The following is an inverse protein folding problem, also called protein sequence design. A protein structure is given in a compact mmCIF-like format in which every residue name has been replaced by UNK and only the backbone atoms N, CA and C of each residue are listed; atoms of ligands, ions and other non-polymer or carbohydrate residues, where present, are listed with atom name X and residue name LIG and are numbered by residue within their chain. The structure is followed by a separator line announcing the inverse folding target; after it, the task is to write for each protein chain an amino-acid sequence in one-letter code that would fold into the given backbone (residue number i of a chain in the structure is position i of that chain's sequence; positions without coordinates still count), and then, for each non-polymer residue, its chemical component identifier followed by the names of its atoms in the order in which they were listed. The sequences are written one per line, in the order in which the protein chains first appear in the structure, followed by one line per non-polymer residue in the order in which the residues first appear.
data_IF_921437274119
#
_entry.id   IF_921437274119
#
_cell.length_a   1.000
_cell.length_b   1.000
_cell.length_c   1.000
_cell.angle_alpha   90.00
_cell.angle_beta   90.00
_cell.angle_gamma   90.00
#
_symmetry.space_group_name_H-M   'P 1'
#
loop_
_entity.id
_entity.type
_entity.pdbx_description
1 polymer ?
#
# COMPACT_ATOMS: atom_id res chain seq x y z
N UNK A 1 -11.58 7.66 -61.57
CA UNK A 1 -11.93 8.35 -60.27
C UNK A 1 -10.81 8.48 -59.73
N UNK A 2 -11.15 9.73 -58.72
CA UNK A 2 -9.34 10.13 -57.81
C UNK A 2 -9.66 9.09 -56.48
N UNK A 3 -8.95 8.42 -56.46
CA UNK A 3 -8.44 7.59 -55.18
C UNK A 3 -9.12 8.49 -53.84
N UNK A 4 -10.02 7.82 -53.14
CA UNK A 4 -10.66 9.22 -51.90
C UNK A 4 -9.24 8.35 -51.29
N UNK A 5 -8.91 9.44 -49.91
CA UNK A 5 -7.30 9.53 -49.51
C UNK A 5 -7.77 9.02 -48.08
N UNK A 6 -7.62 8.01 -48.02
CA UNK A 6 -8.18 7.38 -46.31
C UNK A 6 -6.92 8.02 -45.74
N UNK A 7 -7.71 8.97 -44.48
CA UNK A 7 -6.53 9.31 -43.55
C UNK A 7 -7.17 8.67 -42.14
N UNK A 8 -5.96 8.38 -41.82
CA UNK A 8 -6.14 7.59 -40.85
C UNK A 8 -5.43 8.30 -39.14
N UNK A 9 -6.08 7.92 -37.91
CA UNK A 9 -5.34 8.63 -36.61
C UNK A 9 -4.26 8.62 -36.87
N UNK A 10 -3.21 7.45 -37.23
CA UNK A 10 -1.79 7.17 -37.47
C UNK A 10 -1.36 8.56 -38.20
N UNK A 11 -2.35 8.99 -39.21
CA UNK A 11 -1.38 10.20 -39.99
C UNK A 11 -1.46 11.35 -39.40
N UNK A 12 -2.14 11.96 -38.42
CA UNK A 12 -2.15 12.69 -37.33
C UNK A 12 -1.01 13.57 -37.05
N UNK A 13 -0.44 14.21 -37.24
CA UNK A 13 0.50 14.92 -36.90
C UNK A 13 0.93 14.83 -34.62
N UNK A 14 2.55 14.15 -34.36
CA UNK A 14 2.84 13.30 -33.33
C UNK A 14 1.76 14.44 -32.24
N UNK A 15 1.92 15.36 -31.89
CA UNK A 15 1.46 16.84 -31.03
C UNK A 15 -0.43 16.12 -30.87
N UNK A 16 -0.48 15.82 -31.73
CA UNK A 16 -2.32 15.31 -31.93
C UNK A 16 -2.40 14.10 -31.41
N UNK A 17 -1.78 12.98 -31.76
CA UNK A 17 -1.62 11.88 -31.26
C UNK A 17 -1.23 11.71 -29.28
N UNK A 18 -0.26 12.80 -29.35
CA UNK A 18 0.00 13.29 -28.00
C UNK A 18 -0.93 13.32 -27.17
N UNK A 19 -1.76 14.57 -27.75
CA UNK A 19 -2.93 15.28 -26.58
C UNK A 19 -4.12 14.30 -26.67
N UNK A 20 -4.38 13.71 -27.80
CA UNK A 20 -5.20 12.28 -27.23
C UNK A 20 -4.89 11.62 -26.34
N UNK A 21 -3.69 10.76 -26.34
CA UNK A 21 -3.24 10.14 -25.56
C UNK A 21 -3.70 10.66 -24.19
N UNK A 22 -2.81 11.78 -23.57
CA UNK A 22 -2.53 12.77 -22.75
C UNK A 22 -4.06 12.94 -22.28
N UNK A 23 -5.19 12.80 -22.74
CA UNK A 23 -6.62 12.84 -22.34
C UNK A 23 -7.33 11.37 -22.35
N UNK A 24 -7.02 10.36 -22.65
CA UNK A 24 -7.19 9.09 -22.73
C UNK A 24 -7.50 8.35 -21.42
N UNK A 25 -8.36 7.32 -20.53
CA UNK A 25 -7.95 6.75 -19.81
C UNK A 25 -6.77 5.21 -19.93
N UNK A 26 -6.07 4.92 -18.94
CA UNK A 26 -5.44 3.46 -19.22
C UNK A 26 -5.95 2.71 -19.96
N UNK A 27 -6.94 2.01 -19.50
CA UNK A 27 -7.85 1.06 -20.96
C UNK A 27 -8.02 2.15 -22.08
N UNK A 28 -7.92 3.04 -22.70
CA UNK A 28 -8.49 3.90 -23.80
C UNK A 28 -6.97 3.54 -24.61
N UNK A 29 -5.32 3.64 -24.08
CA UNK A 29 -4.69 3.63 -24.41
C UNK A 29 -4.31 2.64 -24.75
N UNK A 30 -4.18 1.49 -23.79
CA UNK A 30 -4.32 -0.15 -23.77
C UNK A 30 -4.61 -1.32 -25.46
N UNK A 31 -6.38 -0.20 -25.33
CA UNK A 31 -6.72 -0.54 -26.52
C UNK A 31 -6.37 0.44 -28.01
N UNK A 32 -6.02 1.44 -27.92
CA UNK A 32 -5.54 1.85 -29.29
C UNK A 32 -4.08 1.36 -29.29
N UNK A 33 -3.23 1.32 -28.82
CA UNK A 33 -2.07 0.09 -28.76
C UNK A 33 -2.37 -1.00 -29.54
N UNK A 34 -3.45 -2.07 -29.31
CA UNK A 34 -4.05 -2.72 -29.82
C UNK A 34 -4.59 -2.51 -31.41
N UNK A 35 -5.08 -1.59 -31.76
CA UNK A 35 -5.83 -0.77 -33.19
C UNK A 35 -4.83 -0.95 -34.30
N UNK A 36 -3.37 -0.67 -34.45
CA UNK A 36 -2.52 -0.29 -35.54
C UNK A 36 -0.95 -1.06 -34.79
N UNK A 37 -0.26 -0.92 -35.86
CA UNK A 37 1.18 -1.19 -35.79
C UNK A 37 1.83 0.57 -35.12
N UNK A 38 1.56 1.15 -36.36
CA UNK A 38 1.78 2.46 -35.82
C UNK A 38 1.92 3.44 -34.70
N UNK A 39 0.48 3.41 -34.22
CA UNK A 39 -0.02 3.62 -32.49
C UNK A 39 0.89 2.91 -31.84
N UNK A 40 0.82 1.42 -31.59
CA UNK A 40 1.65 0.95 -30.90
C UNK A 40 2.97 1.09 -30.77
N UNK A 41 3.73 1.39 -32.25
CA UNK A 41 5.09 2.14 -31.56
C UNK A 41 5.18 3.30 -31.08
N UNK A 42 4.35 4.37 -31.72
CA UNK A 42 4.22 5.83 -31.04
C UNK A 42 3.83 5.37 -29.28
N UNK A 43 3.31 4.70 -29.35
CA UNK A 43 2.84 4.27 -27.60
C UNK A 43 4.04 4.07 -27.24
N UNK A 44 4.47 2.93 -27.58
CA UNK A 44 5.25 2.70 -26.49
C UNK A 44 7.23 3.25 -27.34
N UNK A 45 7.23 3.82 -27.69
CA UNK A 45 8.05 5.00 -28.33
C UNK A 45 8.19 6.57 -27.08
N UNK A 46 6.85 6.76 -27.03
CA UNK A 46 6.38 8.02 -26.62
C UNK A 46 6.45 7.85 -25.38
N UNK A 47 5.67 6.67 -24.14
CA UNK A 47 5.36 6.29 -23.31
C UNK A 47 4.49 7.61 -22.63
N UNK A 48 3.21 7.74 -23.52
CA UNK A 48 2.60 8.85 -22.44
C UNK A 48 2.39 8.69 -20.85
N UNK A 49 2.29 10.07 -20.45
CA UNK A 49 2.29 10.11 -18.98
C UNK A 49 1.04 9.98 -18.56
N UNK A 50 0.43 8.75 -18.06
CA UNK A 50 -0.86 8.92 -17.38
C UNK A 50 -0.41 8.91 -15.92
N UNK A 51 -1.52 10.22 -15.90
CA UNK A 51 -1.82 10.72 -14.32
C UNK A 51 -2.57 10.01 -13.91
N UNK A 52 -2.68 8.74 -13.18
CA UNK A 52 -3.08 8.14 -12.56
C UNK A 52 -3.54 8.57 -10.68
N UNK A 53 -5.02 8.91 -10.46
CA UNK A 53 -3.87 9.13 -8.90
C UNK A 53 -4.42 7.90 -7.67
N UNK A 54 -4.85 6.98 -8.72
CA UNK A 54 -5.27 5.68 -8.01
C UNK A 54 -5.13 4.20 -8.51
N UNK A 55 -4.63 3.38 -8.50
CA UNK A 55 -4.31 1.58 -9.29
C UNK A 55 -5.04 1.29 -8.43
N UNK A 56 -5.99 0.50 -8.51
CA UNK A 56 -6.67 -0.92 -8.10
C UNK A 56 -6.94 -1.92 -8.99
N UNK A 57 -6.10 -2.54 -8.34
CA UNK A 57 -6.23 -4.37 -9.29
C UNK A 57 -7.14 -5.37 -8.74
N UNK A 58 -8.04 -5.66 -8.79
CA UNK A 58 -8.56 -6.89 -8.44
C UNK A 58 -7.93 -8.44 -9.33
N UNK A 59 -7.84 -8.92 -8.37
CA UNK A 59 -7.87 -10.41 -9.32
C UNK A 59 -8.92 -11.57 -8.59
N UNK A 60 -9.54 -11.87 -9.02
CA UNK A 60 -10.38 -12.81 -8.96
C UNK A 60 -10.43 -14.23 -9.40
N UNK A 61 -9.77 -15.22 -8.73
CA UNK A 61 -9.72 -16.43 -9.40
C UNK A 61 -11.14 -17.41 -9.14
N UNK A 62 -12.34 -16.93 -9.38
CA UNK A 62 -13.52 -17.58 -8.63
C UNK A 62 -14.22 -17.67 -10.47
N UNK A 63 -13.52 -17.91 -11.46
CA UNK A 63 -14.39 -19.15 -12.10
C UNK A 63 -13.08 -20.66 -12.05
N UNK A 64 -13.29 -21.59 -11.15
CA UNK A 64 -13.12 -22.79 -11.12
C UNK A 64 -11.81 -23.11 -11.08
N UNK A 65 -11.30 -23.33 -9.54
CA UNK A 65 -10.38 -23.95 -9.25
C UNK A 65 -9.84 -25.50 -10.45
N UNK A 66 -10.08 -25.44 -11.53
CA UNK A 66 -9.61 -26.36 -12.35
C UNK A 66 -9.29 -25.76 -13.83
N UNK A 67 -7.97 -25.82 -13.85
CA UNK A 67 -7.19 -25.49 -14.78
C UNK A 67 -6.41 -24.45 -15.14
N UNK A 68 -5.19 -24.20 -13.64
CA UNK A 68 -4.00 -23.72 -13.78
C UNK A 68 -4.65 -22.46 -13.02
N UNK A 69 -3.41 -22.04 -12.25
CA UNK A 69 -3.13 -20.83 -11.48
C UNK A 69 -3.86 -19.23 -11.82
N UNK A 70 -4.47 -18.53 -10.76
CA UNK A 70 -4.61 -17.59 -11.37
C UNK A 70 -4.16 -16.37 -10.93
N UNK A 71 -2.91 -16.82 -12.07
CA UNK A 71 -1.69 -15.71 -12.42
C UNK A 71 -2.08 -14.55 -13.55
N UNK A 72 -1.67 -13.13 -13.17
CA UNK A 72 -1.33 -12.43 -14.08
C UNK A 72 -1.30 -12.54 -15.29
N UNK A 73 -1.80 -12.18 -16.51
CA UNK A 73 -1.24 -12.88 -17.70
C UNK A 73 0.00 -12.12 -18.10
N UNK A 74 0.86 -13.00 -18.50
CA UNK A 74 2.09 -12.78 -19.31
C UNK A 74 2.38 -11.29 -20.07
N UNK A 75 1.45 -11.35 -20.86
CA UNK A 75 0.80 -10.00 -21.73
C UNK A 75 0.82 -8.63 -21.10
N UNK A 76 0.03 -8.43 -19.99
CA UNK A 76 -0.02 -7.66 -18.90
C UNK A 76 1.12 -7.40 -18.40
N UNK A 77 1.83 -8.05 -17.47
CA UNK A 77 3.14 -7.98 -16.78
C UNK A 77 4.68 -7.34 -17.79
N UNK A 78 4.31 -7.88 -18.81
CA UNK A 78 5.18 -7.11 -20.50
C UNK A 78 4.67 -5.58 -20.23
N UNK A 79 3.23 -5.32 -20.40
CA UNK A 79 2.87 -4.51 -20.40
C UNK A 79 3.07 -3.37 -19.34
N UNK A 80 3.26 -3.88 -18.09
CA UNK A 80 3.51 -2.94 -16.69
C UNK A 80 5.25 -2.67 -16.47
N UNK A 81 5.64 -3.65 -17.25
CA UNK A 81 7.31 -3.79 -16.56
C UNK A 81 7.45 -2.43 -18.19
N UNK A 82 7.45 -2.79 -18.88
CA UNK A 82 7.79 -1.86 -20.14
C UNK A 82 7.55 -0.12 -19.54
N UNK A 83 6.28 0.01 -19.12
CA UNK A 83 5.76 1.49 -18.54
C UNK A 83 5.76 1.30 -17.10
N UNK A 84 6.64 1.74 -16.57
CA UNK A 84 6.28 1.83 -15.06
C UNK A 84 5.47 2.84 -14.59
N UNK A 85 4.33 2.51 -13.86
CA UNK A 85 2.66 3.16 -13.57
C UNK A 85 3.63 4.07 -12.89
N UNK A 86 3.23 5.75 -12.62
CA UNK A 86 3.03 6.63 -11.79
C UNK A 86 1.41 6.90 -11.09
N UNK A 87 1.68 6.65 -9.97
CA UNK A 87 0.44 6.73 -8.47
C UNK A 87 1.08 7.37 -7.53
N UNK A 88 0.01 8.09 -7.12
CA UNK A 88 0.22 8.31 -5.20
C UNK A 88 -0.41 6.97 -4.44
N UNK A 89 -1.25 6.45 -4.96
CA UNK A 89 -2.08 5.27 -4.33
C UNK A 89 -2.15 3.71 -5.20
N UNK A 90 -1.42 2.88 -4.68
CA UNK A 90 -1.48 2.00 -4.66
C UNK A 90 -2.38 0.69 -4.25
N UNK A 91 -3.50 -0.30 -4.99
CA UNK A 91 -4.25 -0.92 -4.32
C UNK A 91 -4.45 -2.12 -4.88
N UNK A 92 -4.51 -3.33 -4.49
CA UNK A 92 -4.34 -4.36 -4.85
C UNK A 92 -5.02 -5.59 -4.02
N UNK A 93 -5.73 -6.39 -4.65
CA UNK A 93 -6.89 -7.74 -4.16
C UNK A 93 -6.31 -8.47 -4.82
N UNK A 94 -6.07 -9.86 -3.85
CA UNK A 94 -5.71 -11.56 -4.20
C UNK A 94 -5.58 -12.20 -3.70
N UNK A 95 -5.79 -13.50 -3.96
CA UNK A 95 -5.23 -14.73 -2.86
C UNK A 95 -4.23 -14.69 -2.71
N UNK A 96 -2.64 -13.80 -3.09
CA UNK A 96 -1.42 -14.43 -2.26
C UNK A 96 -0.33 -13.45 -2.62
N UNK A 97 0.78 -12.97 -2.28
CA UNK A 97 1.91 -12.19 -2.33
C UNK A 97 2.40 -12.23 -3.78
N UNK A 98 2.92 -13.34 -4.05
CA UNK A 98 3.31 -13.37 -5.22
C UNK A 98 2.80 -12.24 -6.57
N UNK A 99 1.47 -12.17 -6.92
CA UNK A 99 0.71 -11.65 -7.68
C UNK A 99 0.72 -9.83 -6.97
N UNK A 100 1.16 -9.76 -5.94
CA UNK A 100 1.61 -8.43 -5.34
C UNK A 100 3.06 -7.95 -5.91
N UNK A 101 4.19 -8.82 -5.41
CA UNK A 101 5.30 -8.68 -6.18
C UNK A 101 5.63 -7.81 -7.75
N UNK A 102 4.75 -9.17 -8.33
CA UNK A 102 4.63 -8.89 -9.60
C UNK A 102 4.13 -8.02 -10.28
N UNK A 103 3.38 -7.11 -9.62
CA UNK A 103 2.46 -5.66 -9.77
C UNK A 103 3.44 -4.43 -9.59
N UNK A 104 3.95 -4.58 -8.09
CA UNK A 104 3.73 -3.49 -7.22
C UNK A 104 5.84 -3.31 -7.97
N UNK A 105 6.34 -4.01 -8.60
CA UNK A 105 7.61 -3.62 -8.91
C UNK A 105 7.57 -2.86 -10.15
N UNK A 106 6.39 -3.18 -11.04
CA UNK A 106 6.34 -1.87 -11.95
C UNK A 106 5.32 -0.11 -11.69
N UNK A 107 5.10 -0.05 -10.52
CA UNK A 107 4.91 1.07 -9.97
C UNK A 107 6.14 2.09 -9.59
N UNK A 108 6.03 3.36 -9.99
CA UNK A 108 7.19 3.89 -10.03
C UNK A 108 7.15 4.43 -8.45
N UNK A 109 8.81 4.44 -7.75
CA UNK A 109 8.44 4.51 -6.00
C UNK A 109 8.39 5.79 -6.21
N UNK A 110 8.82 6.85 -6.84
CA UNK A 110 9.01 8.24 -6.86
C UNK A 110 8.04 9.47 -5.88
N UNK A 111 6.96 9.08 -6.09
CA UNK A 111 5.81 9.32 -6.32
C UNK A 111 4.45 8.72 -5.49
N UNK A 112 4.65 7.82 -5.00
CA UNK A 112 4.16 6.33 -3.95
C UNK A 112 3.97 6.94 -2.72
N UNK A 113 2.88 7.01 -2.38
CA UNK A 113 2.70 7.62 -0.83
C UNK A 113 1.79 6.26 0.08
N UNK A 114 1.17 5.67 -0.52
CA UNK A 114 0.16 4.56 -0.18
C UNK A 114 -0.09 3.36 -0.86
N UNK A 115 0.39 2.46 -0.07
CA UNK A 115 -0.03 1.00 -0.38
C UNK A 115 -1.14 0.19 0.06
N UNK A 116 -1.67 -0.36 -0.31
CA UNK A 116 -3.28 -1.30 0.16
C UNK A 116 -3.14 -2.81 -0.58
N UNK A 117 -2.66 -3.54 0.50
CA UNK A 117 -2.76 -5.02 0.21
C UNK A 117 -4.43 -5.77 1.04
N UNK A 118 -4.89 -6.37 0.00
CA UNK A 118 -6.19 -7.25 0.34
C UNK A 118 -5.77 -8.60 -0.19
N UNK A 119 -6.24 -9.33 1.09
CA UNK A 119 -6.24 -10.82 0.84
C UNK A 119 -8.00 -10.72 0.30
N UNK A 120 -7.98 -11.59 -0.67
CA UNK A 120 -9.42 -11.87 -1.50
C UNK A 120 -10.45 -13.36 -0.80
N UNK A 121 -9.19 -13.88 0.00
CA UNK A 121 -10.16 -15.07 0.70
C UNK A 121 -10.51 -14.72 1.90
N UNK A 122 -11.80 -14.81 2.57
CA UNK A 122 -12.55 -14.50 3.69
C UNK A 122 -11.93 -15.14 4.90
N UNK A 123 -11.02 -16.35 4.95
CA UNK A 123 -10.51 -16.43 6.18
C UNK A 123 -9.20 -16.39 6.68
N UNK A 124 -9.24 -15.70 7.39
CA UNK A 124 -8.29 -14.53 7.91
C UNK A 124 -7.15 -15.41 8.67
N UNK A 125 -6.35 -16.12 7.98
CA UNK A 125 -5.28 -16.77 9.16
C UNK A 125 -4.26 -17.20 8.56
N UNK A 126 -4.13 -16.59 6.88
CA UNK A 126 -3.09 -17.23 6.28
C UNK A 126 -1.73 -15.90 6.52
N UNK A 127 -0.55 -16.72 6.72
CA UNK A 127 0.57 -15.75 7.07
C UNK A 127 1.07 -16.05 5.19
N UNK A 128 1.17 -14.33 4.68
CA UNK A 128 2.07 -14.11 3.57
C UNK A 128 3.47 -14.08 4.00
N UNK A 129 4.12 -14.48 3.23
CA UNK A 129 5.58 -13.92 2.83
C UNK A 129 5.63 -12.82 2.26
N UNK A 130 6.45 -11.81 3.32
CA UNK A 130 6.53 -10.50 2.59
C UNK A 130 8.59 -10.39 2.22
N UNK A 131 8.91 -11.05 2.74
CA UNK A 131 10.74 -10.74 2.49
C UNK A 131 10.97 -10.66 1.29
N UNK A 132 10.92 -10.44 0.44
CA UNK A 132 10.87 -9.78 -1.10
C UNK A 132 9.95 -8.62 -1.09
N UNK A 133 9.36 -8.50 -0.78
CA UNK A 133 8.11 -7.45 -1.03
C UNK A 133 8.76 -6.32 -0.02
N UNK A 134 9.39 -6.13 1.20
CA UNK A 134 9.44 -5.22 2.28
C UNK A 134 11.12 -4.88 1.26
N UNK A 135 12.22 -5.23 0.76
CA UNK A 135 13.22 -4.90 -0.07
C UNK A 135 13.13 -3.85 -0.90
N UNK A 136 11.57 -3.97 -1.22
CA UNK A 136 11.51 -2.59 -2.75
C UNK A 136 11.22 -1.73 -1.80
N UNK A 137 11.61 -0.36 -3.05
CA UNK A 137 11.53 1.10 -2.91
C UNK A 137 10.17 1.77 -3.15
N UNK A 138 9.19 0.99 -3.36
CA UNK A 138 7.96 1.26 -3.12
C UNK A 138 7.19 0.72 -1.69
N UNK A 139 7.88 -0.13 -1.33
CA UNK A 139 7.41 -0.64 0.43
C UNK A 139 8.23 0.70 1.00
N UNK A 140 9.72 0.37 0.99
CA UNK A 140 10.66 1.62 1.59
C UNK A 140 10.28 3.11 1.42
N UNK A 141 9.84 3.47 0.50
CA UNK A 141 9.26 5.12 0.59
C UNK A 141 7.64 5.32 0.57
N UNK A 142 6.95 4.43 0.46
CA UNK A 142 5.50 4.80 0.79
C UNK A 142 5.69 5.53 2.04
N UNK A 143 4.75 6.27 2.53
CA UNK A 143 4.07 6.87 3.98
C UNK A 143 2.83 6.16 4.80
N UNK A 144 2.43 5.59 3.72
CA UNK A 144 1.06 4.64 4.17
C UNK A 144 1.05 3.59 3.60
N UNK A 145 0.35 2.22 5.09
CA UNK A 145 0.13 1.15 4.48
C UNK A 145 -0.82 0.60 4.84
N UNK A 146 -1.87 -0.27 4.19
CA UNK A 146 -3.36 -0.96 4.62
C UNK A 146 -2.67 -2.42 4.63
N UNK A 147 -2.77 -3.17 5.21
CA UNK A 147 -2.88 -4.70 4.69
C UNK A 147 -4.37 -5.27 5.83
N UNK A 148 -5.29 -6.04 4.77
CA UNK A 148 -6.33 -6.68 5.24
C UNK A 148 -6.36 -7.98 5.28
N UNK A 149 -6.71 -8.66 6.20
CA UNK A 149 -7.49 -10.11 5.91
C UNK A 149 -6.18 -11.13 5.73
N UNK A 150 -4.83 -10.90 6.03
CA UNK A 150 -3.55 -11.48 6.05
C UNK A 150 -3.08 -11.30 7.73
N UNK A 151 -1.70 -12.33 7.73
CA UNK A 151 -0.72 -11.81 8.78
C UNK A 151 0.48 -11.85 7.85
N UNK A 152 2.05 -11.20 8.54
CA UNK A 152 2.89 -11.53 8.11
C UNK A 152 4.08 -12.16 9.00
N UNK A 153 5.11 -12.42 8.90
CA UNK A 153 5.93 -13.08 10.03
C UNK A 153 7.30 -12.20 9.69
N UNK A 154 7.24 -10.78 9.92
CA UNK A 154 8.19 -9.58 9.62
C UNK A 154 8.63 -9.23 11.04
N UNK A 155 10.14 -8.58 11.03
CA UNK A 155 10.57 -8.10 12.06
C UNK A 155 10.05 -6.33 11.87
N UNK A 156 9.47 -6.32 13.07
CA UNK A 156 9.03 -4.88 13.44
C UNK A 156 9.83 -3.46 12.66
N UNK A 157 10.94 -3.52 12.91
CA UNK A 157 11.62 -2.36 12.31
C UNK A 157 11.49 -1.99 10.89
N UNK A 158 10.68 -3.40 9.90
CA UNK A 158 10.35 -3.14 7.96
C UNK A 158 9.14 -1.67 8.17
N UNK A 159 8.30 -1.78 9.44
CA UNK A 159 7.59 -0.74 9.58
C UNK A 159 7.57 0.78 10.30
N UNK A 160 8.42 1.10 10.76
CA UNK A 160 8.65 2.05 11.76
C UNK A 160 8.65 3.26 10.64
N UNK A 161 8.98 2.97 9.55
CA UNK A 161 8.63 4.54 8.11
C UNK A 161 7.68 4.45 7.82
N UNK A 162 6.60 4.15 8.30
CA UNK A 162 5.23 4.17 8.27
C UNK A 162 4.63 5.40 9.04
N UNK A 163 4.16 6.46 8.75
CA UNK A 163 3.31 7.36 9.27
C UNK A 163 1.80 6.99 9.58
N UNK A 164 1.42 6.12 8.50
CA UNK A 164 0.21 5.74 8.88
C UNK A 164 0.08 4.19 8.62
N UNK A 165 -0.41 3.50 9.59
CA UNK A 165 -0.53 1.81 8.96
C UNK A 165 -1.49 1.29 9.63
N UNK A 166 -2.12 0.18 8.89
CA UNK A 166 -2.79 -0.85 9.83
C UNK A 166 -2.13 -2.15 9.04
N UNK A 167 -2.16 -3.05 9.58
CA UNK A 167 -1.64 -4.51 9.36
C UNK A 167 -1.81 -5.40 10.58
N UNK A 168 -1.01 -6.22 9.98
CA UNK A 168 -1.35 -7.87 10.91
C UNK A 168 0.14 -8.54 11.15
N UNK A 169 0.24 -8.68 12.15
CA UNK A 169 1.73 -9.43 12.27
C UNK A 169 1.26 -11.22 12.96
N UNK A 170 2.31 -11.91 12.68
CA UNK A 170 2.32 -12.93 13.64
C UNK A 170 2.19 -12.88 15.04
N UNK A 171 3.45 -12.56 15.20
CA UNK A 171 4.41 -12.43 16.25
C UNK A 171 4.60 -11.23 16.78
N UNK A 172 4.13 -10.14 17.75
CA UNK A 172 5.09 -8.85 18.38
C UNK A 172 6.21 -9.36 20.06
N UNK A 173 6.84 -8.65 20.26
CA UNK A 173 7.29 -8.59 21.70
C UNK A 173 6.94 -7.21 22.12
N UNK A 174 7.52 -7.56 23.23
CA UNK A 174 7.01 -6.53 24.26
C UNK A 174 8.75 -5.20 23.48
N UNK A 175 9.19 -5.37 23.70
CA UNK A 175 10.59 -4.78 22.84
C UNK A 175 9.77 -4.06 21.64
N UNK A 176 9.57 -4.82 21.11
CA UNK A 176 8.90 -4.43 19.78
C UNK A 176 7.81 -2.99 19.80
N UNK A 177 7.35 -3.30 20.55
CA UNK A 177 5.97 -2.16 21.13
C UNK A 177 6.77 -0.67 21.94
N UNK A 178 8.42 -1.22 22.65
CA UNK A 178 8.82 -0.12 22.83
C UNK A 178 9.88 0.37 21.79
N UNK A 179 10.00 0.02 20.73
CA UNK A 179 11.03 0.85 19.77
C UNK A 179 9.65 1.22 19.04
N UNK A 180 8.79 1.01 18.38
CA UNK A 180 7.34 1.36 17.77
C UNK A 180 7.66 2.74 18.58
N UNK A 181 7.34 2.61 19.74
CA UNK A 181 6.80 4.35 21.05
C UNK A 181 7.99 5.34 20.71
N UNK A 182 9.32 4.47 21.25
CA UNK A 182 10.05 5.48 20.57
C UNK A 182 10.08 5.92 19.41
N UNK A 183 10.14 5.68 18.16
CA UNK A 183 10.40 5.51 17.06
C UNK A 183 9.34 6.64 16.69
N UNK A 184 7.65 6.54 16.90
CA UNK A 184 6.69 7.12 16.58
C UNK A 184 6.84 8.93 17.53
N UNK A 185 7.19 8.55 18.82
CA UNK A 185 7.44 9.98 19.39
C UNK A 185 8.56 10.70 18.23
N UNK A 186 9.59 10.39 18.08
CA UNK A 186 10.60 10.86 17.67
C UNK A 186 9.81 11.33 15.71
N UNK A 187 9.06 10.66 15.48
CA UNK A 187 8.51 10.96 13.96
C UNK A 187 7.34 12.43 14.03
N UNK A 188 8.03 13.52 13.36
CA UNK A 188 6.71 14.91 13.16
C UNK A 188 5.57 14.48 12.51
N UNK A 189 6.05 13.90 11.26
CA UNK A 189 4.79 13.28 10.18
C UNK A 189 3.85 12.29 10.82
N UNK A 190 4.04 11.29 12.21
CA UNK A 190 3.09 10.46 12.14
C UNK A 190 1.98 10.67 12.92
N UNK A 191 0.96 10.09 12.40
CA UNK A 191 -0.54 10.09 12.79
C UNK A 191 -1.07 8.95 13.68
N UNK A 192 -1.18 7.60 13.09
CA UNK A 192 -1.45 5.97 13.83
C UNK A 192 -0.75 4.94 13.04
N UNK A 193 -0.88 4.39 13.99
CA UNK A 193 -0.72 2.79 13.54
C UNK A 193 -1.32 1.77 14.83
N UNK A 194 -2.07 1.12 13.69
CA UNK A 194 -2.79 0.01 14.64
C UNK A 194 -2.34 -2.07 13.94
N UNK A 195 -1.72 -1.88 14.62
CA UNK A 195 -1.64 -3.81 14.85
C UNK A 195 -2.06 -4.73 15.58
N UNK A 196 -2.90 -5.67 14.58
CA UNK A 196 -3.96 -6.38 14.50
C UNK A 196 -2.28 -7.71 15.28
N UNK A 197 -2.66 -8.21 16.18
CA UNK A 197 -1.19 -9.58 16.52
C UNK A 197 -2.10 -10.94 16.91
N UNK A 198 -1.14 -12.12 16.50
CA UNK A 198 -1.90 -13.52 16.66
C UNK A 198 -1.47 -13.54 18.28
N UNK A 199 0.48 -12.97 17.98
CA UNK A 199 0.69 -14.19 19.64
C UNK A 199 1.05 -12.24 20.22
N UNK A 200 1.37 -12.30 21.60
CA UNK A 200 2.30 -11.06 21.93
C UNK A 200 3.16 -11.72 22.74
N UNK A 201 4.54 -11.68 23.00
CA UNK A 201 5.66 -12.07 23.87
C UNK A 201 5.89 -11.11 24.68
N UNK A 202 5.83 -11.52 26.30
CA UNK A 202 6.17 -11.10 26.76
C UNK A 202 5.06 -10.46 28.38
N UNK A 203 5.24 -9.87 28.80
CA UNK A 203 4.62 -8.91 30.13
C UNK A 203 4.89 -7.99 30.24
N UNK A 204 3.52 -7.27 30.09
CA UNK A 204 3.64 -5.29 30.15
C UNK A 204 3.66 -4.83 31.27
N UNK A 205 4.62 -5.40 32.29
CA UNK A 205 4.92 -4.36 33.56
C UNK A 205 5.01 -3.21 33.81
N UNK A 206 5.86 -2.39 32.81
CA UNK A 206 6.50 -1.61 33.17
C UNK A 206 6.24 -0.11 32.19
N UNK A 207 4.47 -0.36 32.19
CA UNK A 207 4.22 1.55 31.15
C UNK A 207 3.39 2.37 32.76
N UNK A 208 3.24 1.44 33.60
CA UNK A 208 2.46 2.41 34.88
C UNK A 208 0.87 2.91 33.96
N UNK A 209 0.19 1.66 33.84
CA UNK A 209 -1.11 1.86 32.82
C UNK A 209 -2.29 2.23 33.56
N UNK A 210 -3.00 3.25 33.22
CA UNK A 210 -4.17 3.53 33.60
C UNK A 210 -5.29 2.04 33.09
N UNK A 211 -5.52 1.30 34.01
CA UNK A 211 -6.24 -0.13 33.55
C UNK A 211 -7.48 0.35 33.52
N UNK A 212 -8.13 0.06 32.65
CA UNK A 212 -9.77 -0.09 31.67
C UNK A 212 -10.28 -1.59 31.62
N UNK A 213 -10.25 -2.12 33.03
CA UNK A 213 -10.32 -3.81 32.19
C UNK A 213 -9.34 -4.13 31.74
N UNK A 214 -9.65 -5.57 30.84
CA UNK A 214 -8.40 -5.75 29.77
C UNK A 214 -7.99 -4.61 28.60
N UNK A 215 -8.14 -3.62 28.60
CA UNK A 215 -7.78 -2.44 27.77
C UNK A 215 -6.51 -1.69 28.95
N UNK A 216 -5.24 -1.69 28.34
CA UNK A 216 -4.38 -0.87 29.22
C UNK A 216 -3.89 0.32 28.05
N UNK A 217 -3.92 1.25 28.55
CA UNK A 217 -4.05 2.85 27.78
C UNK A 217 -2.66 3.54 28.68
N UNK A 218 -1.77 4.08 27.91
CA UNK A 218 -1.04 5.37 28.21
C UNK A 218 -0.69 6.12 27.04
N UNK A 219 -0.22 7.57 27.96
CA UNK A 219 -0.48 8.51 26.85
C UNK A 219 1.34 9.30 27.52
N UNK A 220 1.90 9.56 26.14
CA UNK A 220 3.63 10.48 26.17
C UNK A 220 3.41 11.32 25.71
N UNK A 221 3.92 12.37 26.30
CA UNK A 221 4.35 13.92 25.78
C UNK A 221 5.44 13.59 24.61
N UNK A 222 4.89 14.34 23.57
CA UNK A 222 6.24 14.38 21.93
C UNK A 222 7.24 15.30 23.13
N UNK A 223 8.44 15.45 22.42
CA UNK A 223 9.72 15.95 23.30
C UNK A 223 9.13 17.91 22.63
N UNK A 224 9.05 17.68 21.55
CA UNK A 224 9.08 18.92 20.49
C UNK A 224 7.82 19.26 20.07
N UNK A 225 6.55 18.82 20.97
CA UNK A 225 5.44 19.48 20.15
C UNK A 225 4.72 19.13 21.72
N UNK A 226 3.91 20.36 22.51
CA UNK A 226 3.16 20.19 23.50
C UNK A 226 1.97 20.41 23.42
N UNK A 227 1.56 20.15 21.67
CA UNK A 227 -0.23 20.37 21.73
C UNK A 227 -0.92 18.89 21.47
N UNK A 228 0.03 17.66 21.13
CA UNK A 228 -0.55 16.64 20.78
C UNK A 228 0.53 15.77 21.73
N UNK A 229 -0.34 14.78 22.08
CA UNK A 229 0.37 13.32 22.75
C UNK A 229 0.39 12.27 22.43
N UNK A 230 1.15 11.24 22.28
CA UNK A 230 1.32 9.66 21.38
C UNK A 230 0.06 8.67 22.68
N UNK A 231 -1.00 8.58 22.08
CA UNK A 231 -1.94 7.82 23.26
C UNK A 231 -0.82 6.07 22.57
N UNK A 232 -1.07 5.09 23.72
CA UNK A 232 -0.58 4.13 23.12
C UNK A 232 -1.50 3.22 24.07
N UNK A 233 -2.67 2.42 23.50
CA UNK A 233 -3.45 1.76 23.56
C UNK A 233 -3.44 -0.32 22.92
N UNK A 234 -3.19 -0.66 24.37
CA UNK A 234 -3.24 -2.29 23.98
C UNK A 234 -4.72 -3.47 24.49
N UNK A 235 -5.07 -3.97 24.09
CA UNK A 235 -6.61 -5.29 24.13
C UNK A 235 -5.59 -6.23 23.32
N UNK A 236 -6.66 -7.52 23.90
CA UNK A 236 -6.53 -8.57 23.30
C UNK A 236 -6.30 -8.58 22.17
N UNK A 237 -5.82 -8.94 20.75
CA UNK A 237 -4.86 -8.86 19.80
C UNK A 237 -4.75 -7.25 18.54
N UNK A 238 -4.87 -6.72 19.64
CA UNK A 238 -4.89 -5.06 19.10
C UNK A 238 -3.77 -4.36 19.70
N UNK A 239 -3.17 -3.56 19.01
CA UNK A 239 -2.15 -2.52 19.25
C UNK A 239 -2.15 -1.41 18.66
N UNK A 240 -2.66 -0.27 19.35
CA UNK A 240 -2.86 0.88 18.62
C UNK A 240 -1.90 2.33 18.96
N UNK A 241 -1.52 3.01 18.57
CA UNK A 241 -0.66 3.92 18.27
C UNK A 241 -1.03 5.33 18.02
N UNK A 242 -2.04 6.80 18.43
CA UNK A 242 -2.24 7.39 18.22
C UNK A 242 -1.65 8.79 18.51
N UNK A 243 -1.41 9.57 17.44
CA UNK A 243 -1.24 11.36 18.00
C UNK A 243 -2.70 12.06 18.08
N UNK A 244 -2.94 12.30 19.22
CA UNK A 244 -3.91 12.94 19.50
C UNK A 244 -3.95 14.18 20.45
N UNK A 245 -4.69 15.32 20.28
CA UNK A 245 -4.59 16.70 20.58
C UNK A 245 -4.24 16.70 22.05
N UNK A 246 -3.70 17.12 23.25
CA UNK A 246 -4.27 17.26 24.28
C UNK A 246 -5.53 17.46 25.09
N UNK A 247 -6.36 18.47 24.41
CA UNK A 247 -7.68 18.88 24.63
C UNK A 247 -8.74 17.29 24.00
N UNK A 248 -8.55 16.18 23.82
CA UNK A 248 -8.58 14.82 24.11
C UNK A 248 -8.64 14.23 24.95
N UNK A 249 -7.51 14.46 25.58
CA UNK A 249 -7.20 13.59 26.66
C UNK A 249 -8.10 14.02 28.16
N UNK A 250 -8.71 12.61 28.64
CA UNK A 250 -9.73 12.94 29.79
C UNK A 250 -8.68 13.68 31.16
N UNK A 251 -9.90 14.64 31.80
CA UNK A 251 -9.01 15.42 32.71
C UNK A 251 -7.98 14.71 33.92
N UNK A 252 -8.46 13.43 33.77
CA UNK A 252 -8.32 12.10 35.02
C UNK A 252 -6.79 11.56 34.15
N UNK A 253 -6.43 11.94 33.26
CA UNK A 253 -5.65 10.43 32.72
C UNK A 253 -4.15 10.97 33.32
N UNK A 254 -3.52 9.91 33.31
CA UNK A 254 -2.11 10.62 33.72
C UNK A 254 -0.80 10.44 32.60
N UNK A 255 0.10 11.56 32.46
CA UNK A 255 0.52 11.90 31.15
C UNK A 255 2.15 12.13 31.48
#
# INVERSE_FOLDING_TARGET
MPKKQRYSLADMPEKVIMLILENSDFRSILNLRKVSYDLRNFIDEKKPDLQLEIIQIHIDSSRVKILTASEIPEEFKKVLKANPLKTECFAITTSGPNEILDVISSIDSGNLKEICFYNIDELPEEVWDFEEIVKLEQWKNSAILEMVQFYVHLEIWNFLHFSQAHFRILEITVDDIFELKKNYLLMPSFKFVHVEYKNLIGEIYEMGATELGNHQKWLFKFPENSEFVLEVSLSPKNLYFRKIPVSHVPDSALI
#
